data_IF_079735607387
#
_entry.id   IF_079735607387
#
_cell.length_a   1.000
_cell.length_b   1.000
_cell.length_c   1.000
_cell.angle_alpha   90.00
_cell.angle_beta   90.00
_cell.angle_gamma   90.00
#
_symmetry.space_group_name_H-M   'P 1'
#
loop_
_entity.id
_entity.type
_entity.pdbx_description
1 polymer ?
#
# COMPACT_ATOMS: atom_id res chain seq x y z
N UNK A 1 7.71 -4.62 11.30
CA UNK A 1 7.93 -6.21 10.95
C UNK A 1 6.97 -6.42 9.94
N UNK A 2 7.40 -7.38 8.95
CA UNK A 2 6.21 -7.01 8.07
C UNK A 2 5.32 -8.51 8.23
N UNK A 3 5.65 -9.16 8.99
CA UNK A 3 5.15 -10.50 9.19
C UNK A 3 3.32 -10.54 9.52
N UNK A 4 3.01 -9.42 9.99
CA UNK A 4 1.31 -9.34 10.36
C UNK A 4 0.50 -9.16 8.83
N UNK A 5 1.01 -8.73 7.75
CA UNK A 5 1.18 -8.18 6.51
C UNK A 5 0.70 -9.74 6.02
N UNK A 6 2.12 -10.45 5.82
CA UNK A 6 1.88 -12.12 5.57
C UNK A 6 0.74 -12.64 6.11
N UNK A 7 0.42 -12.64 7.44
CA UNK A 7 -0.27 -13.81 8.01
C UNK A 7 -1.48 -13.30 7.84
N UNK A 8 -2.14 -11.71 7.46
CA UNK A 8 -3.38 -11.73 6.93
C UNK A 8 -3.35 -11.80 5.31
N UNK A 9 -2.43 -11.66 4.77
CA UNK A 9 -2.76 -12.48 3.30
C UNK A 9 -2.73 -14.01 3.44
N UNK A 10 -2.51 -14.74 4.37
CA UNK A 10 -2.51 -16.26 4.21
C UNK A 10 -3.93 -16.51 5.16
N UNK A 11 -4.21 -15.84 5.87
CA UNK A 11 -5.98 -15.42 6.89
C UNK A 11 -7.16 -15.59 5.68
N UNK A 12 -6.66 -14.67 4.75
CA UNK A 12 -7.60 -14.19 3.57
C UNK A 12 -7.59 -15.34 2.18
N UNK A 13 -6.69 -15.73 2.16
CA UNK A 13 -6.38 -16.77 1.13
C UNK A 13 -6.56 -16.09 0.01
N UNK A 14 -5.51 -14.78 -0.03
CA UNK A 14 -4.87 -13.59 -1.57
C UNK A 14 -3.70 -13.82 -1.55
N UNK A 15 -2.75 -13.92 -2.34
CA UNK A 15 -1.81 -13.92 -2.50
C UNK A 15 -1.04 -12.29 -2.68
N UNK A 16 0.08 -11.91 -2.08
CA UNK A 16 0.46 -10.51 -1.49
C UNK A 16 0.64 -9.56 -2.52
N UNK A 17 0.95 -10.05 -3.33
CA UNK A 17 1.17 -9.63 -5.00
C UNK A 17 -0.33 -8.68 -5.70
N UNK A 18 -1.73 -9.48 -4.93
CA UNK A 18 -3.26 -9.04 -5.22
C UNK A 18 -3.60 -8.33 -4.12
N UNK A 19 -2.47 -7.74 -3.41
CA UNK A 19 -3.21 -7.05 -2.42
C UNK A 19 -2.52 -5.57 -2.44
N UNK A 20 -3.34 -4.57 -2.49
CA UNK A 20 -3.05 -3.01 -1.80
C UNK A 20 -2.99 -2.78 -1.01
N UNK A 21 -1.56 -2.57 -0.41
CA UNK A 21 -1.53 -2.02 1.18
C UNK A 21 -1.91 -0.52 0.83
N UNK A 22 -2.25 0.41 1.81
CA UNK A 22 -2.22 1.68 2.04
C UNK A 22 -1.74 1.93 3.46
N UNK A 23 -1.14 3.35 3.15
CA UNK A 23 -0.22 4.04 4.83
C UNK A 23 0.29 5.19 4.24
N UNK A 24 0.75 5.78 5.42
CA UNK A 24 1.06 7.33 5.31
C UNK A 24 2.40 7.23 6.09
N UNK A 25 3.22 6.37 5.96
CA UNK A 25 5.04 6.33 6.33
C UNK A 25 5.62 5.47 5.97
N UNK A 26 7.23 5.80 6.11
CA UNK A 26 8.07 4.56 5.24
C UNK A 26 8.02 3.23 6.24
N UNK A 27 6.87 2.92 6.88
CA UNK A 27 7.31 2.07 7.85
C UNK A 27 5.75 1.14 6.60
N UNK A 28 4.77 1.66 6.44
CA UNK A 28 3.87 0.96 5.70
C UNK A 28 4.09 0.66 4.47
N UNK A 29 4.87 1.38 3.55
CA UNK A 29 5.74 0.67 2.09
C UNK A 29 6.54 -0.14 2.57
N UNK A 30 7.46 -0.25 3.68
CA UNK A 30 8.64 -0.87 3.89
C UNK A 30 8.08 -2.27 4.57
N UNK A 31 6.93 -2.62 4.89
CA UNK A 31 5.94 -3.54 5.15
C UNK A 31 5.22 -4.20 4.09
N UNK A 32 4.36 -3.21 3.35
CA UNK A 32 3.96 -4.14 2.19
C UNK A 32 5.28 -4.64 1.47
N UNK A 33 6.29 -3.41 0.78
CA UNK A 33 7.14 -4.14 0.08
C UNK A 33 7.81 -5.36 0.22
N UNK A 34 8.38 -5.31 1.87
CA UNK A 34 8.55 -6.90 2.28
C UNK A 34 8.63 -8.26 2.41
N UNK A 35 6.67 -7.81 1.68
CA UNK A 35 6.18 -9.23 1.65
C UNK A 35 5.36 -9.07 0.73
N UNK A 36 5.85 -8.07 -0.54
CA UNK A 36 5.31 -8.62 -2.20
C UNK A 36 4.35 -8.21 -2.70
N UNK A 37 3.47 -7.24 -1.68
CA UNK A 37 2.41 -6.69 -1.25
C UNK A 37 2.33 -5.19 -2.79
N UNK A 38 1.03 -4.90 -3.28
CA UNK A 38 1.29 -3.37 -3.97
C UNK A 38 1.39 -2.29 -2.92
N UNK A 39 2.40 -1.12 -2.81
CA UNK A 39 2.00 -0.18 -1.86
C UNK A 39 1.21 1.50 -2.52
N UNK A 40 0.48 1.78 -1.63
CA UNK A 40 -0.40 3.05 -1.82
C UNK A 40 0.06 3.84 -0.55
N UNK A 41 1.05 5.37 -0.70
CA UNK A 41 1.21 6.26 0.06
C UNK A 41 0.59 7.14 -0.25
N UNK A 42 -0.41 7.95 1.02
CA UNK A 42 -1.64 8.29 1.09
C UNK A 42 -0.82 9.93 2.39
N UNK A 43 -0.92 10.79 1.12
CA UNK A 43 -0.33 12.45 1.45
C UNK A 43 -1.22 13.06 2.53
N UNK A 44 -2.19 12.50 2.55
CA UNK A 44 -3.47 13.12 3.33
C UNK A 44 -3.18 12.67 4.89
N UNK A 45 -1.81 11.69 5.16
CA UNK A 45 -2.10 11.26 6.95
C UNK A 45 -0.56 12.04 7.26
N UNK A 46 0.54 11.20 7.54
CA UNK A 46 1.58 11.58 8.52
C UNK A 46 2.55 12.25 7.64
N UNK A 47 2.60 11.78 6.61
CA UNK A 47 3.37 12.35 5.83
C UNK A 47 3.49 12.92 4.53
N UNK A 48 4.38 13.44 4.15
CA UNK A 48 4.23 14.28 2.78
C UNK A 48 4.93 13.40 1.67
N UNK A 49 4.34 13.41 -0.05
CA UNK A 49 4.56 13.04 -0.45
C UNK A 49 6.27 12.78 -0.89
N UNK A 50 7.06 13.56 -0.71
CA UNK A 50 8.31 13.30 -1.05
C UNK A 50 8.80 12.42 -0.16
N UNK A 51 8.97 12.11 0.62
CA UNK A 51 9.02 11.08 2.12
C UNK A 51 8.51 9.81 1.41
N UNK A 52 7.11 9.95 1.01
CA UNK A 52 6.77 8.09 0.42
C UNK A 52 7.36 7.98 -0.69
N UNK A 53 7.47 9.13 -1.54
CA UNK A 53 8.30 8.65 -2.81
C UNK A 53 9.61 8.16 -2.81
N UNK A 54 10.60 8.33 -1.85
CA UNK A 54 11.71 8.26 -1.15
C UNK A 54 12.11 6.71 -0.85
N UNK A 55 10.68 6.65 0.05
CA UNK A 55 10.83 5.09 0.59
C UNK A 55 9.73 4.09 -0.16
N UNK A 56 9.83 4.31 -1.61
CA UNK A 56 9.97 3.89 -2.89
C UNK A 56 8.09 3.01 -2.94
N UNK A 57 6.78 4.25 -2.33
CA UNK A 57 5.56 3.58 -2.63
C UNK A 57 5.28 3.25 -4.17
N UNK A 58 4.92 2.35 -4.27
CA UNK A 58 3.91 2.04 -5.83
C UNK A 58 3.66 3.07 -6.30
N UNK A 59 2.62 3.13 -5.38
CA UNK A 59 1.72 4.63 -5.79
C UNK A 59 1.86 5.62 -4.68
N UNK A 60 1.70 6.84 -5.48
CA UNK A 60 0.65 7.89 -4.28
C UNK A 60 -0.67 8.66 -4.55
N UNK A 61 -1.44 7.93 -3.62
CA UNK A 61 -2.73 8.82 -3.83
C UNK A 61 -2.29 10.38 -2.75
N UNK A 62 -3.76 11.33 -3.26
CA UNK A 62 -3.84 12.69 -2.32
C UNK A 62 -5.32 12.61 -1.87
N UNK A 63 -6.02 11.94 -2.43
CA UNK A 63 -7.39 11.53 -1.61
C UNK A 63 -7.74 10.31 -1.11
N UNK A 64 -9.09 9.96 -0.10
CA UNK A 64 -9.62 8.67 -0.22
C UNK A 64 -10.25 8.21 -1.73
N UNK A 65 -11.03 9.03 -2.20
CA UNK A 65 -11.67 8.74 -3.71
C UNK A 65 -10.77 8.10 -4.79
N UNK A 66 -9.42 8.74 -4.98
CA UNK A 66 -8.75 8.92 -5.72
C UNK A 66 -7.79 7.03 -5.14
N UNK A 67 -7.48 6.94 -3.91
CA UNK A 67 -7.68 5.53 -4.21
C UNK A 67 -8.16 4.89 -4.20
N UNK A 68 -9.49 4.69 -4.05
CA UNK A 68 -10.39 4.26 -4.69
C UNK A 68 -10.79 3.84 -5.75
N UNK A 69 -10.19 4.62 -7.27
CA UNK A 69 -10.36 4.73 -8.39
C UNK A 69 -8.87 3.77 -8.57
N UNK A 70 -8.10 4.15 -7.95
CA UNK A 70 -6.94 3.01 -8.32
C UNK A 70 -6.63 1.55 -7.95
N UNK A 71 -7.34 1.35 -6.88
CA UNK A 71 -8.04 -0.37 -6.18
C UNK A 71 -8.65 -0.55 -7.51
N UNK A 72 -10.15 0.07 -8.16
CA UNK A 72 -10.82 -0.26 -8.91
C UNK A 72 -9.96 -0.75 -10.23
N UNK A 73 -8.64 0.38 -10.97
CA UNK A 73 -8.00 0.11 -11.45
C UNK A 73 -7.00 -1.03 -11.80
N UNK A 74 -6.90 -1.49 -10.73
CA UNK A 74 -5.80 -2.82 -10.57
C UNK A 74 -6.66 -4.09 -10.33
N UNK A 75 -8.01 -4.35 -9.71
CA UNK A 75 -8.42 -5.51 -9.79
C UNK A 75 -9.99 -5.76 -10.27
N UNK A 76 -10.47 -4.67 -10.99
CA UNK A 76 -11.90 -4.55 -11.17
C UNK A 76 -11.95 -4.51 -12.82
N UNK A 77 -10.48 -5.57 -13.47
CA UNK A 77 -10.80 -5.38 -14.95
C UNK A 77 -11.40 -6.72 -15.59
#
# INVERSE_FOLDING_TARGET
>A
DPWGALYIAKTIGVSPERILYLGDTKTDIATAKGVGMISAGATWGFRGREELQQAGADYIVDSPSQFLQLAKSLFCN
#
